data_IF_162001760685
#
_entry.id   IF_162001760685
#
_cell.length_a   1.000
_cell.length_b   1.000
_cell.length_c   1.000
_cell.angle_alpha   90.00
_cell.angle_beta   90.00
_cell.angle_gamma   90.00
#
_symmetry.space_group_name_H-M   'P 1'
#
loop_
_entity.id
_entity.type
_entity.pdbx_description
1 polymer ?
#
# COMPACT_ATOMS: atom_id res chain seq x y z
N UNK A 1 10.32 -25.22 17.96
CA UNK A 1 8.31 -24.88 17.69
C UNK A 1 8.12 -23.64 17.20
N UNK A 2 7.50 -23.01 16.31
CA UNK A 2 7.41 -21.20 16.16
C UNK A 2 6.14 -21.20 17.21
N UNK A 3 5.09 -21.88 17.75
CA UNK A 3 5.02 -21.00 19.07
C UNK A 3 5.33 -20.76 20.37
N UNK A 4 6.84 -21.33 20.58
CA UNK A 4 7.89 -21.01 21.39
C UNK A 4 8.70 -19.65 20.84
N UNK A 5 8.77 -19.39 19.91
CA UNK A 5 9.22 -18.12 19.06
C UNK A 5 8.51 -17.00 19.10
N UNK A 6 6.79 -16.96 18.91
CA UNK A 6 5.62 -16.17 18.94
C UNK A 6 5.66 -15.95 20.26
N UNK A 7 5.51 -16.74 21.41
CA UNK A 7 5.92 -16.55 22.81
C UNK A 7 7.11 -15.52 23.18
N UNK A 8 8.02 -15.83 22.87
CA UNK A 8 9.32 -15.36 23.03
C UNK A 8 9.23 -13.52 22.11
N UNK A 9 9.00 -13.75 20.90
CA UNK A 9 9.09 -12.56 20.22
C UNK A 9 7.64 -11.32 21.05
N UNK A 10 6.77 -12.09 20.84
CA UNK A 10 5.11 -11.74 20.69
C UNK A 10 4.61 -11.52 22.16
N UNK A 11 5.57 -12.26 23.41
CA UNK A 11 4.66 -12.05 24.79
C UNK A 11 3.21 -13.31 25.03
N UNK A 12 3.17 -13.95 23.40
CA UNK A 12 2.39 -15.02 23.59
C UNK A 12 1.21 -14.41 23.82
N UNK A 13 0.95 -13.37 23.57
CA UNK A 13 -1.15 -13.27 23.41
C UNK A 13 -1.02 -11.99 22.79
N UNK A 14 -0.61 -11.43 21.54
CA UNK A 14 -0.50 -10.72 20.08
C UNK A 14 -1.13 -11.99 19.16
N UNK A 15 -2.47 -11.47 18.48
CA UNK A 15 -3.44 -12.38 17.82
C UNK A 15 -3.69 -11.61 16.37
N UNK A 16 -3.27 -10.07 16.38
CA UNK A 16 -3.86 -9.60 15.15
C UNK A 16 -2.90 -8.15 15.26
N UNK A 17 -2.62 -7.86 13.97
CA UNK A 17 -1.66 -6.62 14.01
C UNK A 17 -2.21 -5.65 12.81
N UNK A 18 -2.87 -4.72 13.24
CA UNK A 18 -3.15 -3.23 12.08
C UNK A 18 -2.03 -2.53 11.25
N UNK A 19 -2.18 -2.90 10.22
CA UNK A 19 -1.09 -2.20 9.70
C UNK A 19 -1.77 -0.64 8.53
N UNK A 20 -1.24 -0.13 7.92
CA UNK A 20 -1.46 1.34 7.18
C UNK A 20 -0.63 2.10 6.54
N UNK A 21 -0.75 2.97 6.04
CA UNK A 21 0.01 4.09 5.67
C UNK A 21 1.20 3.25 4.58
N UNK A 22 1.75 2.44 4.15
CA UNK A 22 2.35 1.78 3.13
C UNK A 22 2.05 0.35 2.89
N UNK A 23 2.50 -0.18 1.86
CA UNK A 23 2.02 -1.12 1.22
C UNK A 23 3.06 -2.29 2.20
N UNK A 24 2.33 -3.53 2.27
CA UNK A 24 2.69 -4.64 2.94
C UNK A 24 2.56 -5.42 2.11
N UNK A 25 3.46 -6.34 1.70
CA UNK A 25 4.02 -7.53 0.65
C UNK A 25 2.73 -8.78 1.36
N UNK A 26 2.08 -9.30 0.64
CA UNK A 26 1.07 -10.60 1.35
C UNK A 26 2.19 -11.69 1.57
N UNK A 27 3.83 -11.87 0.96
CA UNK A 27 4.92 -13.21 1.71
C UNK A 27 4.39 -12.71 3.15
N UNK A 28 4.67 -11.35 3.51
CA UNK A 28 4.99 -10.88 5.18
C UNK A 28 3.33 -11.11 5.59
N UNK A 29 2.07 -11.40 5.46
CA UNK A 29 0.85 -12.10 6.20
C UNK A 29 0.94 -13.38 6.40
N UNK A 30 1.17 -14.30 5.46
CA UNK A 30 1.89 -15.39 5.78
C UNK A 30 2.78 -16.21 6.50
N UNK A 31 3.95 -14.81 6.55
CA UNK A 31 4.60 -15.34 7.31
C UNK A 31 4.40 -15.16 8.95
N UNK A 32 3.61 -13.99 9.28
CA UNK A 32 3.05 -13.60 10.75
C UNK A 32 2.00 -15.22 11.04
N UNK A 33 1.49 -15.25 9.96
CA UNK A 33 -0.09 -16.48 9.78
C UNK A 33 0.74 -17.90 10.57
N UNK A 34 2.14 -17.69 10.00
CA UNK A 34 2.52 -19.02 10.59
C UNK A 34 3.03 -19.49 12.12
N UNK A 35 3.25 -17.97 12.64
CA UNK A 35 3.24 -17.79 14.43
C UNK A 35 1.78 -17.20 15.08
N UNK A 36 1.18 -17.45 14.19
CA UNK A 36 -0.93 -17.34 14.73
C UNK A 36 -1.20 -15.81 15.12
N UNK A 37 0.14 -15.16 14.61
CA UNK A 37 -0.68 -13.66 14.20
C UNK A 37 -1.33 -12.90 12.68
N UNK A 38 -2.52 -12.70 13.13
CA UNK A 38 -3.61 -12.47 11.96
C UNK A 38 -2.81 -10.75 11.46
N UNK A 39 -2.79 -10.12 10.37
CA UNK A 39 -2.46 -8.84 9.73
C UNK A 39 -3.59 -8.73 9.03
N UNK A 40 -4.06 -7.67 9.54
CA UNK A 40 -5.20 -6.98 8.78
C UNK A 40 -4.34 -5.65 7.88
N UNK A 41 -4.75 -5.57 6.85
CA UNK A 41 -4.35 -4.33 6.12
C UNK A 41 -5.25 -3.28 6.06
N UNK A 42 -5.28 -2.09 6.20
CA UNK A 42 -6.30 -0.14 6.39
C UNK A 42 -5.04 0.30 5.17
N UNK A 43 -6.25 1.00 4.90
CA UNK A 43 -6.17 2.26 3.90
C UNK A 43 -6.60 3.77 4.22
N UNK A 44 -5.94 4.87 4.23
CA UNK A 44 -5.99 5.97 4.65
C UNK A 44 -4.96 7.31 4.51
N UNK A 45 -5.74 8.41 4.88
CA UNK A 45 -4.83 9.49 4.71
C UNK A 45 -5.28 10.59 5.58
N UNK A 46 -4.17 11.31 5.76
CA UNK A 46 -4.78 12.68 6.75
C UNK A 46 -5.93 13.37 6.01
N UNK A 47 -5.89 13.36 5.03
CA UNK A 47 -6.79 14.11 4.00
C UNK A 47 -8.15 13.17 4.36
N UNK A 48 -8.71 12.45 4.78
CA UNK A 48 -9.77 11.68 5.29
C UNK A 48 -10.02 11.15 6.64
N UNK A 49 -9.01 11.67 7.88
CA UNK A 49 -9.25 11.41 9.23
C UNK A 49 -8.85 10.35 9.68
N UNK A 50 -7.82 9.16 9.47
CA UNK A 50 -7.13 9.19 8.40
C UNK A 50 -7.68 7.89 7.47
N UNK A 51 -8.87 7.23 8.16
CA UNK A 51 -9.58 5.87 7.43
C UNK A 51 -10.29 6.13 6.05
N UNK A 52 -10.17 5.20 5.43
CA UNK A 52 -10.76 5.04 4.17
C UNK A 52 -11.42 3.66 4.17
N UNK A 53 -10.61 3.13 4.05
CA UNK A 53 -11.12 1.61 4.15
C UNK A 53 -10.41 0.33 5.06
N UNK A 54 -10.38 -0.67 5.81
CA UNK A 54 -9.96 -1.54 6.56
C UNK A 54 -10.58 -3.38 5.98
N UNK A 55 -9.80 -3.75 6.34
CA UNK A 55 -10.16 -5.01 7.06
C UNK A 55 -10.58 -5.59 7.95
N UNK A 56 -11.57 -6.36 8.07
CA UNK A 56 -11.48 -6.86 9.76
C UNK A 56 -11.73 -8.26 9.74
N UNK A 57 -11.49 -8.96 11.28
CA UNK A 57 -11.18 -10.13 11.54
C UNK A 57 -12.43 -11.16 10.57
N UNK A 58 -13.38 -10.40 10.62
CA UNK A 58 -14.76 -10.75 10.42
C UNK A 58 -14.81 -10.75 8.55
N UNK A 59 -14.72 -10.00 8.06
CA UNK A 59 -14.50 -9.23 7.06
C UNK A 59 -12.75 -9.27 5.88
N UNK A 60 -12.11 -9.99 6.00
CA UNK A 60 -10.74 -9.26 5.31
C UNK A 60 -10.60 -10.00 3.88
N UNK A 61 -10.10 -9.76 3.01
CA UNK A 61 -8.92 -10.43 2.12
C UNK A 61 -7.75 -9.78 1.94
N UNK A 62 -6.69 -11.01 1.68
CA UNK A 62 -5.59 -11.18 1.65
C UNK A 62 -5.02 -10.09 0.53
N UNK A 63 -4.02 -9.44 0.50
CA UNK A 63 -3.32 -7.99 -0.27
C UNK A 63 -5.02 -6.83 -0.49
N UNK A 64 -5.55 -7.00 -0.16
CA UNK A 64 -6.94 -5.94 -0.29
C UNK A 64 -6.24 -5.05 1.08
N UNK A 65 -6.52 -3.73 0.89
CA UNK A 65 -6.95 -2.59 1.54
C UNK A 65 -8.41 -2.55 2.23
N UNK A 66 -8.98 -4.09 2.04
CA UNK A 66 -10.38 -3.81 2.65
C UNK A 66 -11.42 -2.97 2.05
N UNK A 67 -12.70 -3.13 2.94
CA UNK A 67 -13.69 -2.29 2.89
C UNK A 67 -13.68 -1.12 2.72
N UNK A 68 -15.09 -0.15 1.76
CA UNK A 68 -14.81 1.28 2.56
C UNK A 68 -15.48 1.21 3.98
N UNK A 69 -15.43 2.49 4.28
CA UNK A 69 -15.70 2.35 5.89
C UNK A 69 -17.36 3.28 5.20
N UNK A 70 -18.52 3.27 6.47
CA UNK A 70 -19.88 3.09 6.12
C UNK A 70 -19.94 4.76 5.71
N UNK A 71 -19.74 5.93 6.22
CA UNK A 71 -19.67 7.14 5.84
C UNK A 71 -18.42 7.59 4.49
N UNK A 72 -17.93 6.77 3.76
CA UNK A 72 -16.77 6.59 2.53
C UNK A 72 -17.41 6.27 1.91
N UNK A 73 -17.87 7.04 0.57
CA UNK A 73 -18.42 6.82 -1.06
C UNK A 73 -16.56 6.40 -2.04
N UNK A 74 -16.42 5.68 -2.81
CA UNK A 74 -15.50 5.87 -3.39
C UNK A 74 -15.78 5.66 -4.92
N UNK A 75 -15.42 6.40 -5.94
CA UNK A 75 -15.13 6.53 -7.40
C UNK A 75 -14.07 6.21 -8.19
N UNK A 76 -13.90 5.59 -9.30
CA UNK A 76 -12.87 5.43 -10.01
C UNK A 76 -12.81 6.17 -11.09
N UNK A 77 -11.76 6.94 -11.31
CA UNK A 77 -11.33 7.71 -12.35
C UNK A 77 -10.07 7.73 -13.21
N UNK A 78 -10.07 7.23 -13.97
CA UNK A 78 -8.71 6.91 -15.13
C UNK A 78 -7.95 5.79 -14.09
N UNK A 79 -8.63 4.76 -13.10
CA UNK A 79 -7.74 4.24 -12.34
C UNK A 79 -7.92 4.61 -11.24
N UNK A 80 -8.07 6.00 -10.57
CA UNK A 80 -7.39 6.94 -9.30
C UNK A 80 -8.55 6.93 -8.35
N UNK A 81 -8.47 6.16 -7.64
CA UNK A 81 -9.52 6.39 -5.98
C UNK A 81 -9.53 7.67 -6.11
N UNK A 82 -11.01 8.01 -6.04
CA UNK A 82 -11.43 9.22 -5.63
C UNK A 82 -12.20 8.93 -4.52
N UNK A 83 -12.49 9.75 -3.14
CA UNK A 83 -13.16 9.40 -1.83
C UNK A 83 -14.31 10.91 -1.68
N UNK A 84 -15.43 10.38 -1.13
CA UNK A 84 -16.29 11.33 -0.50
C UNK A 84 -16.56 11.11 0.71
N UNK A 85 -16.72 11.44 1.37
CA UNK A 85 -17.43 11.43 3.29
C UNK A 85 -17.32 12.26 3.95
N UNK A 86 -17.94 12.14 5.17
CA UNK A 86 -17.99 12.84 6.13
C UNK A 86 -16.39 13.12 6.94
N UNK A 87 -15.45 12.06 6.66
CA UNK A 87 -14.35 12.44 7.19
C UNK A 87 -13.39 12.76 6.41
N UNK A 88 -13.57 13.55 5.10
CA UNK A 88 -12.87 13.96 3.83
C UNK A 88 -12.57 15.18 4.87
N UNK A 89 -11.17 16.27 4.39
CA UNK A 89 -10.82 17.46 5.07
C UNK A 89 -11.86 18.46 3.91
N UNK A 90 -11.76 19.57 4.67
CA UNK A 90 -12.41 21.13 4.07
C UNK A 90 -11.45 21.70 3.39
N UNK A 91 -10.35 21.18 3.54
CA UNK A 91 -9.02 21.91 2.72
C UNK A 91 -7.70 21.88 3.46
N UNK A 92 -6.65 22.23 2.41
CA UNK A 92 -5.21 22.61 3.55
C UNK A 92 -5.02 24.16 4.18
N UNK A 93 -4.57 24.26 5.17
CA UNK A 93 -4.69 25.46 5.54
C UNK A 93 -3.73 26.47 5.10
N UNK A 94 -4.49 27.20 4.86
CA UNK A 94 -3.79 28.74 4.11
C UNK A 94 -3.35 27.71 2.84
N UNK A 95 -3.94 27.21 1.73
CA UNK A 95 -3.59 26.68 0.52
C UNK A 95 -4.62 26.54 -0.32
N UNK A 96 -5.17 27.72 -1.12
CA UNK A 96 -6.26 27.20 -1.65
C UNK A 96 -6.48 26.67 -3.17
N UNK A 97 -5.34 26.78 -3.74
CA UNK A 97 -4.81 26.18 -4.92
C UNK A 97 -4.94 24.70 -4.81
N UNK A 98 -3.93 24.41 -3.83
CA UNK A 98 -3.56 22.86 -3.67
C UNK A 98 -4.84 22.18 -3.16
N UNK A 99 -5.53 22.82 -2.46
CA UNK A 99 -6.68 22.42 -1.69
C UNK A 99 -7.78 22.17 -3.21
N UNK A 100 -8.57 22.98 -4.26
CA UNK A 100 -8.83 23.61 -5.25
C UNK A 100 -8.04 21.84 -6.71
N UNK A 101 -6.96 21.53 -6.62
CA UNK A 101 -6.48 20.44 -6.80
C UNK A 101 -6.61 19.48 -6.27
N UNK A 102 -6.75 19.30 -5.51
CA UNK A 102 -7.63 17.73 -4.63
C UNK A 102 -8.70 17.76 -4.78
N UNK A 103 -9.55 18.77 -4.20
CA UNK A 103 -10.95 18.36 -3.53
C UNK A 103 -11.51 19.04 -4.62
N UNK A 104 -12.13 18.13 -5.95
CA UNK A 104 -13.04 18.68 -7.29
C UNK A 104 -14.38 17.86 -7.03
N UNK A 105 -15.31 18.94 -7.22
CA UNK A 105 -16.96 18.43 -7.33
C UNK A 105 -17.02 17.55 -5.99
N UNK A 106 -16.45 17.99 -5.39
CA UNK A 106 -16.82 17.47 -3.84
C UNK A 106 -16.31 15.73 -3.47
N UNK A 107 -15.48 15.54 -4.59
CA UNK A 107 -14.13 14.97 -4.36
C UNK A 107 -13.07 14.70 -3.74
N UNK A 108 -12.34 14.09 -3.12
CA UNK A 108 -11.06 14.18 -2.64
C UNK A 108 -10.03 13.03 -3.67
N UNK A 109 -9.50 13.73 -4.61
CA UNK A 109 -8.12 12.95 -5.42
C UNK A 109 -7.29 12.77 -4.92
N UNK A 110 -6.93 11.07 -4.44
CA UNK A 110 -6.32 10.37 -3.99
C UNK A 110 -5.07 10.29 -3.92
N UNK A 111 -4.77 10.27 -5.35
CA UNK A 111 -3.49 10.19 -6.07
C UNK A 111 -2.98 9.07 -6.26
N UNK A 112 -3.68 7.71 -5.69
CA UNK A 112 -3.47 6.61 -5.71
C UNK A 112 -4.41 5.57 -6.65
N UNK A 113 -3.77 4.78 -7.08
CA UNK A 113 -4.54 3.95 -8.34
C UNK A 113 -5.02 2.50 -7.84
N UNK A 114 -5.95 2.75 -8.01
CA UNK A 114 -6.35 0.58 -7.37
C UNK A 114 -8.02 0.39 -8.03
N UNK A 115 -8.95 -0.60 -7.73
CA UNK A 115 -9.63 -1.24 -7.95
C UNK A 115 -10.33 -1.46 -6.75
N UNK A 116 -11.94 -1.86 -7.07
CA UNK A 116 -12.35 -2.47 -5.85
C UNK A 116 -13.15 -4.12 -6.91
N UNK A 117 -12.41 -5.21 -6.23
CA UNK A 117 -13.59 -6.61 -6.84
C UNK A 117 -14.64 -6.58 -6.59
N UNK A 118 -15.55 -8.11 -6.84
CA UNK A 118 -17.01 -7.93 -7.25
C UNK A 118 -17.50 -7.89 -5.57
N UNK A 119 -16.46 -8.62 -4.51
CA UNK A 119 -16.77 -8.53 -3.29
C UNK A 119 -17.12 -7.28 -2.50
N UNK A 120 -16.19 -5.92 -3.29
CA UNK A 120 -16.21 -5.04 -2.79
C UNK A 120 -15.32 -4.76 -1.55
N UNK A 121 -13.78 -5.25 -2.31
CA UNK A 121 -12.74 -5.22 -1.30
C UNK A 121 -12.09 -4.34 -2.58
N UNK A 122 -10.88 -3.07 -1.76
CA UNK A 122 -10.06 -2.63 -2.78
C UNK A 122 -8.77 -2.83 -2.63
N UNK A 123 -8.21 -2.61 -3.66
CA UNK A 123 -6.89 -2.80 -4.01
C UNK A 123 -5.98 -1.66 -4.63
N UNK A 124 -4.79 -1.06 -4.24
CA UNK A 124 -3.90 -0.49 -4.70
C UNK A 124 -2.72 -1.02 -5.12
N UNK A 125 -2.71 -0.34 -6.82
CA UNK A 125 -1.89 -0.60 -7.63
C UNK A 125 -0.62 0.32 -8.19
N UNK A 126 -0.69 1.26 -7.42
CA UNK A 126 0.24 2.39 -7.61
C UNK A 126 -0.26 3.78 -7.26
N UNK A 127 0.51 4.89 -7.71
CA UNK A 127 0.60 6.43 -7.81
C UNK A 127 0.34 6.76 -8.88
N UNK A 128 -0.57 7.63 -8.77
CA UNK A 128 -0.74 8.75 -10.49
C UNK A 128 0.08 9.27 -10.91
N UNK A 129 0.98 9.96 -9.89
CA UNK A 129 2.28 10.44 -10.27
C UNK A 129 3.89 9.69 -10.32
N UNK A 130 3.43 8.75 -10.03
CA UNK A 130 4.53 7.63 -10.15
C UNK A 130 4.41 6.87 -11.49
N UNK A 131 3.37 6.66 -12.48
CA UNK A 131 3.51 5.89 -13.27
C UNK A 131 4.73 6.01 -14.40
N UNK A 132 4.82 5.16 -14.82
CA UNK A 132 6.12 5.22 -15.79
C UNK A 132 4.78 4.72 -17.06
N UNK A 133 5.44 5.85 -17.86
CA UNK A 133 5.01 5.57 -19.27
C UNK A 133 5.91 5.22 -19.74
N UNK A 134 5.38 3.87 -20.82
CA UNK A 134 6.83 3.16 -21.67
C UNK A 134 6.26 3.69 -22.85
N UNK A 135 7.64 3.37 -23.93
CA UNK A 135 6.82 4.03 -25.42
C UNK A 135 6.03 3.26 -26.23
N UNK A 136 5.51 1.93 -25.34
CA UNK A 136 4.73 0.89 -26.25
C UNK A 136 3.29 1.87 -25.30
N UNK A 137 3.18 2.96 -24.70
CA UNK A 137 1.63 3.48 -23.91
C UNK A 137 1.21 2.99 -22.64
N UNK A 138 2.07 2.09 -22.34
CA UNK A 138 1.90 1.07 -20.82
C UNK A 138 1.96 1.82 -19.82
N UNK A 139 1.01 1.75 -18.91
CA UNK A 139 1.31 2.49 -17.68
C UNK A 139 2.09 1.36 -16.87
N UNK A 140 3.02 1.63 -16.13
CA UNK A 140 3.90 0.76 -15.61
C UNK A 140 3.91 1.38 -13.53
N UNK A 141 3.52 0.97 -13.11
CA UNK A 141 4.21 0.97 -11.47
C UNK A 141 5.78 0.82 -10.91
N UNK A 142 6.23 1.63 -10.68
CA UNK A 142 7.52 1.39 -10.10
C UNK A 142 7.42 0.99 -9.05
N UNK A 143 6.82 1.00 -7.98
CA UNK A 143 6.70 0.53 -6.28
C UNK A 143 6.17 -1.17 -6.37
N UNK A 144 4.88 -1.52 -7.46
CA UNK A 144 4.95 -3.27 -7.54
C UNK A 144 6.44 -3.69 -7.87
N UNK A 145 7.00 -2.98 -8.73
CA UNK A 145 8.26 -4.08 -8.80
C UNK A 145 9.26 -3.61 -8.35
N UNK A 146 9.26 -2.81 -7.33
CA UNK A 146 10.50 -2.39 -6.26
C UNK A 146 10.46 -3.84 -5.13
N UNK A 147 8.77 -3.50 -4.46
CA UNK A 147 8.27 -4.16 -3.50
C UNK A 147 8.66 -5.62 -3.93
N UNK A 148 8.32 -6.27 -4.67
CA UNK A 148 8.78 -7.29 -5.54
C UNK A 148 10.17 -7.85 -5.30
N UNK A 149 11.24 -6.89 -5.52
CA UNK A 149 12.71 -6.80 -5.72
C UNK A 149 13.28 -7.03 -4.37
N UNK A 150 12.41 -6.22 -3.37
CA UNK A 150 12.71 -6.11 -1.86
C UNK A 150 12.43 -7.08 -1.22
N UNK A 151 11.82 -8.03 -1.97
CA UNK A 151 11.35 -9.73 -0.77
C UNK A 151 12.81 -10.10 -1.09
N UNK A 152 14.02 -9.85 -1.78
CA UNK A 152 15.27 -10.63 -1.80
C UNK A 152 15.95 -9.96 -0.88
N UNK A 153 16.56 -10.87 0.07
CA UNK A 153 17.30 -10.57 1.20
C UNK A 153 18.70 -9.81 0.78
N UNK A 154 19.03 -9.66 -0.01
CA UNK A 154 20.12 -9.19 -1.16
C UNK A 154 20.13 -7.82 -1.23
N UNK A 155 18.62 -7.48 -1.13
CA UNK A 155 18.39 -5.81 -1.75
C UNK A 155 18.10 -5.10 -0.35
N UNK A 156 18.81 -4.29 -0.04
CA UNK A 156 18.69 -3.25 0.64
C UNK A 156 17.70 -2.23 0.40
N UNK A 157 17.79 -1.40 -0.42
CA UNK A 157 16.99 -0.47 -1.31
C UNK A 157 17.20 -0.80 -2.39
N UNK A 158 15.98 -0.16 -3.24
CA UNK A 158 15.88 -0.13 -4.83
C UNK A 158 14.53 0.92 -5.24
N UNK A 159 15.47 1.16 -6.61
CA UNK A 159 14.70 2.67 -7.25
C UNK A 159 14.23 1.72 -8.67
N UNK A 160 13.16 2.30 -9.08
CA UNK A 160 12.63 1.83 -10.44
C UNK A 160 12.20 3.08 -11.14
N UNK A 161 13.19 3.46 -12.56
CA UNK A 161 12.92 4.30 -13.29
C UNK A 161 12.44 4.23 -14.90
N UNK A 162 12.23 4.85 -15.31
CA UNK A 162 11.94 4.98 -16.79
C UNK A 162 13.20 5.04 -17.49
N UNK A 163 13.87 4.74 -18.33
CA UNK A 163 14.45 5.24 -19.09
C UNK A 163 14.63 5.07 -20.60
N UNK A 164 15.09 5.46 -21.66
CA UNK A 164 15.12 5.95 -23.16
C UNK A 164 14.05 4.38 -23.84
N UNK A 165 14.12 3.31 -23.32
CA UNK A 165 13.48 2.03 -24.14
C UNK A 165 13.11 1.17 -23.02
N UNK A 166 12.99 1.29 -21.64
CA UNK A 166 12.82 0.93 -20.43
C UNK A 166 12.54 0.65 -19.37
N UNK A 167 12.46 -0.09 -18.63
CA UNK A 167 12.61 0.16 -16.87
C UNK A 167 13.76 -0.56 -16.33
N UNK A 168 14.91 0.46 -15.46
CA UNK A 168 15.87 0.76 -14.95
C UNK A 168 15.53 0.37 -13.31
N UNK A 169 16.40 -1.00 -13.27
CA UNK A 169 15.91 -1.09 -11.08
C UNK A 169 17.88 -0.98 -11.15
N UNK A 170 17.92 0.50 -10.11
CA UNK A 170 18.81 0.78 -9.10
C UNK A 170 18.80 0.12 -7.77
N UNK A 171 19.65 -0.67 -8.08
CA UNK A 171 19.57 -1.76 -6.30
C UNK A 171 20.59 -0.94 -5.64
N UNK A 172 20.41 -1.10 -4.19
CA UNK A 172 21.63 -0.88 -2.94
C UNK A 172 21.16 -2.11 -2.29
N UNK A 173 22.45 -3.08 -2.29
CA UNK A 173 23.28 -4.36 -1.55
C UNK A 173 22.59 -4.23 0.06
N UNK A 174 22.07 -5.22 0.48
CA UNK A 174 21.79 -5.29 1.80
C UNK A 174 23.34 -5.86 2.20
N UNK A 175 24.30 -5.14 2.86
CA UNK A 175 25.55 -5.46 2.97
C UNK A 175 26.06 -6.61 3.88
N UNK A 176 25.37 -6.00 5.12
CA UNK A 176 25.40 -7.49 5.81
C UNK A 176 25.29 -8.55 5.85
N UNK A 177 23.97 -9.01 4.64
CA UNK A 177 24.09 -10.31 4.07
C UNK A 177 24.81 -10.43 3.22
N UNK A 178 25.30 -9.76 2.35
CA UNK A 178 26.06 -9.94 1.37
C UNK A 178 27.47 -10.46 1.83
N UNK A 179 28.10 -9.57 2.77
CA UNK A 179 28.89 -10.27 3.55
C UNK A 179 29.12 -11.91 4.06
N UNK A 180 28.00 -11.33 4.95
CA UNK A 180 27.98 -13.16 4.86
C UNK A 180 27.58 -14.45 4.21
N UNK A 181 27.23 -13.96 3.26
CA UNK A 181 27.23 -15.10 1.93
C UNK A 181 28.62 -15.18 1.07
N UNK A 182 29.54 -14.15 1.21
CA UNK A 182 30.86 -14.14 0.68
C UNK A 182 31.46 -15.35 1.66
N UNK A 183 31.51 -15.57 2.36
CA UNK A 183 32.28 -16.41 3.45
C UNK A 183 31.99 -17.91 3.47
#
# INVERSE_FOLDING_TARGET
>A
PKAVLAEKVFGGKLRIIFTGGAHLDPYYIDRFAEYGVEVLEGYGMSECSPVISNNTPENHKKGSIGKPLENVEIRFENGEILVKGSSVMKGYYQMPDETAETLKDGWLHTGDKGYMDEDGYLFINGRVKNLIILSNGENVSPEEIENKLALNPLVGEVIVTGEDNGLTARIYPEQAVVEAKAL
#
